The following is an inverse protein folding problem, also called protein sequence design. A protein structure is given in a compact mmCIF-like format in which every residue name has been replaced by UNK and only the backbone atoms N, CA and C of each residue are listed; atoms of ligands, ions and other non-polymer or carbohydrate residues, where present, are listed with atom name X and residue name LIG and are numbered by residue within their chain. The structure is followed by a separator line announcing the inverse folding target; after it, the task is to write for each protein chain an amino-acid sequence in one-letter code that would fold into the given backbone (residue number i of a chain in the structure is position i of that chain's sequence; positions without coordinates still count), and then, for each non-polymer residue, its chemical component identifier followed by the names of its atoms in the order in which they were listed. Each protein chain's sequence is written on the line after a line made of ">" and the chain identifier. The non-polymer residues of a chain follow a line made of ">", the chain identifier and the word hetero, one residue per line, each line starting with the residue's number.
data_IF_794683736314
#
_entry.id   IF_794683736314
#
_cell.length_a   1.000
_cell.length_b   1.000
_cell.length_c   1.000
_cell.angle_alpha   90.00
_cell.angle_beta   90.00
_cell.angle_gamma   90.00
#
_symmetry.space_group_name_H-M   'P 1'
#
loop_
_entity.id
_entity.type
_entity.pdbx_description
1 polymer ?
#
# COMPACT_ATOMS: atom_id res chain seq x y z
N UNK A 1 25.43 38.41 3.74
CA UNK A 1 25.12 37.48 2.93
C UNK A 1 23.63 36.45 3.54
N UNK A 2 22.64 35.97 3.36
CA UNK A 2 22.00 35.21 4.08
C UNK A 2 22.45 33.71 3.51
N UNK A 3 22.25 32.98 4.08
CA UNK A 3 22.93 31.55 3.49
C UNK A 3 21.47 30.83 2.97
N UNK A 4 21.50 29.97 1.93
CA UNK A 4 20.40 29.01 1.60
C UNK A 4 19.47 28.56 2.37
N UNK A 5 19.95 28.16 3.45
CA UNK A 5 19.78 27.44 4.86
C UNK A 5 18.71 28.95 5.48
N UNK A 6 19.17 30.10 5.92
CA UNK A 6 18.31 30.85 6.22
C UNK A 6 17.12 31.15 5.48
N UNK A 7 17.25 31.47 4.26
CA UNK A 7 16.04 31.31 2.80
C UNK A 7 15.04 30.36 3.49
N UNK A 8 15.30 28.85 3.59
CA UNK A 8 14.66 27.81 3.72
C UNK A 8 14.32 28.00 4.70
N UNK A 9 14.51 28.11 5.71
CA UNK A 9 14.00 28.16 7.09
C UNK A 9 12.67 29.40 7.45
N UNK A 10 13.20 30.84 6.42
CA UNK A 10 12.46 32.16 6.71
C UNK A 10 10.74 31.35 6.01
N UNK A 11 11.04 30.74 4.63
CA UNK A 11 10.03 29.86 3.77
C UNK A 11 9.26 29.24 4.45
N UNK A 12 9.74 27.87 5.53
CA UNK A 12 9.30 27.16 6.01
C UNK A 12 8.21 27.69 7.14
N UNK A 13 8.92 28.79 7.83
CA UNK A 13 8.01 29.62 9.17
C UNK A 13 6.74 30.35 8.38
N UNK A 14 6.16 30.27 6.48
CA UNK A 14 5.22 30.83 6.40
C UNK A 14 4.04 30.62 6.57
N UNK A 15 3.00 31.15 6.53
CA UNK A 15 1.63 30.35 6.52
C UNK A 15 1.55 29.85 4.79
N UNK A 16 1.01 28.55 5.03
CA UNK A 16 0.42 27.68 4.55
C UNK A 16 0.51 28.05 3.04
N UNK A 17 -0.67 28.78 2.72
CA UNK A 17 -0.60 29.61 1.60
C UNK A 17 0.81 30.30 1.02
N UNK A 18 1.31 31.02 1.97
CA UNK A 18 2.27 31.96 1.52
C UNK A 18 3.31 30.75 1.70
N UNK A 19 3.74 30.11 2.16
CA UNK A 19 4.92 28.69 1.87
C UNK A 19 4.74 28.22 0.14
N UNK A 20 3.82 27.42 0.31
CA UNK A 20 3.59 26.79 -1.13
C UNK A 20 3.51 27.55 -2.61
N UNK A 21 3.11 29.16 -2.22
CA UNK A 21 3.34 29.83 -3.10
C UNK A 21 4.71 30.28 -3.49
N UNK A 22 5.58 30.54 -2.44
CA UNK A 22 7.07 30.90 -2.32
C UNK A 22 7.67 29.46 -3.05
N UNK A 23 7.14 28.00 -2.52
CA UNK A 23 8.06 27.03 -3.39
C UNK A 23 7.68 26.82 -4.70
N UNK A 24 6.45 26.98 -5.24
CA UNK A 24 5.76 26.87 -6.43
C UNK A 24 6.39 27.83 -7.11
N UNK A 25 6.64 28.67 -6.78
CA UNK A 25 7.27 29.97 -7.26
C UNK A 25 8.56 29.59 -7.86
N UNK A 26 9.60 29.19 -6.50
CA UNK A 26 11.19 28.49 -7.02
C UNK A 26 11.16 27.72 -8.23
N UNK A 27 10.36 26.65 -7.93
CA UNK A 27 10.44 25.44 -8.71
C UNK A 27 9.54 25.98 -10.37
N UNK A 28 8.55 26.93 -10.72
CA UNK A 28 8.10 27.70 -11.73
C UNK A 28 9.74 28.14 -12.17
N UNK A 29 10.53 28.89 -11.43
CA UNK A 29 11.42 29.66 -12.10
C UNK A 29 12.26 28.77 -12.42
N UNK A 30 12.96 27.82 -11.53
CA UNK A 30 13.92 26.50 -11.86
C UNK A 30 13.59 26.02 -13.25
N UNK A 31 11.86 25.78 -13.65
CA UNK A 31 11.63 25.22 -14.79
C UNK A 31 11.81 26.23 -16.26
N UNK A 32 11.24 27.16 -15.87
CA UNK A 32 11.27 28.24 -17.09
C UNK A 32 12.98 28.35 -17.64
N UNK A 33 13.74 28.28 -16.10
CA UNK A 33 15.38 28.25 -16.61
C UNK A 33 16.12 27.12 -17.29
N UNK A 34 14.95 25.85 -16.81
CA UNK A 34 15.87 25.05 -17.68
C UNK A 34 15.19 24.96 -19.17
N UNK A 35 13.72 25.10 -19.52
CA UNK A 35 13.05 25.31 -20.75
C UNK A 35 14.36 26.53 -21.56
N UNK A 36 14.57 27.38 -21.44
CA UNK A 36 15.16 28.19 -22.11
C UNK A 36 16.85 27.59 -22.48
N UNK A 37 17.46 26.72 -21.40
CA UNK A 37 18.88 26.39 -21.96
C UNK A 37 18.18 24.66 -22.75
N UNK A 38 17.01 24.63 -23.36
CA UNK A 38 16.74 23.52 -23.97
C UNK A 38 16.22 23.89 -24.93
N UNK A 39 16.18 25.32 -25.58
CA UNK A 39 15.70 26.42 -26.69
C UNK A 39 13.79 26.07 -26.67
N UNK A 40 13.76 26.43 -25.99
CA UNK A 40 12.00 26.87 -25.90
C UNK A 40 12.25 28.41 -25.58
N UNK A 41 10.98 28.58 -26.04
CA UNK A 41 10.38 30.52 -25.89
C UNK A 41 10.02 30.89 -23.96
N UNK A 42 10.03 32.16 -24.28
CA UNK A 42 9.82 32.60 -22.97
C UNK A 42 8.41 32.48 -23.14
N UNK A 43 7.86 32.08 -21.75
CA UNK A 43 6.64 32.59 -21.28
C UNK A 43 6.10 34.21 -20.85
N UNK A 44 5.11 33.87 -21.37
CA UNK A 44 5.15 35.62 -20.63
C UNK A 44 4.35 35.41 -18.98
N UNK A 45 4.97 36.69 -18.53
CA UNK A 45 4.72 36.40 -17.24
C UNK A 45 3.43 36.41 -16.16
N UNK A 46 2.63 36.69 -16.93
CA UNK A 46 0.81 36.23 -16.39
C UNK A 46 0.32 35.26 -16.53
N UNK A 47 0.90 34.17 -17.73
CA UNK A 47 0.90 32.93 -17.86
C UNK A 47 1.07 32.08 -16.85
N UNK A 48 2.77 32.64 -16.23
CA UNK A 48 3.24 31.92 -15.08
C UNK A 48 3.00 32.09 -13.99
N UNK A 49 2.31 33.20 -13.61
CA UNK A 49 2.12 33.51 -12.24
C UNK A 49 0.46 32.97 -12.05
N UNK A 50 -0.33 32.74 -13.49
CA UNK A 50 -1.44 32.19 -13.01
C UNK A 50 -1.29 30.43 -12.84
N UNK A 51 -0.53 30.01 -13.85
CA UNK A 51 -0.29 28.74 -13.48
C UNK A 51 1.01 28.63 -12.08
N UNK A 52 1.18 29.24 -11.99
CA UNK A 52 1.90 29.04 -10.13
C UNK A 52 0.60 29.27 -9.12
N UNK A 53 -0.41 30.23 -9.38
CA UNK A 53 -1.34 30.48 -8.80
C UNK A 53 -1.96 28.93 -8.65
N UNK A 54 -2.13 28.83 -10.01
CA UNK A 54 -3.39 27.76 -9.92
C UNK A 54 -2.97 26.64 -9.10
N UNK A 55 -1.33 25.99 -9.17
CA UNK A 55 -0.74 24.69 -8.33
C UNK A 55 -0.83 25.17 -7.15
N UNK A 56 -0.73 26.32 -6.33
CA UNK A 56 -0.79 26.74 -5.30
C UNK A 56 -2.26 26.13 -4.67
N UNK A 57 -3.22 26.63 -5.38
CA UNK A 57 -4.50 26.11 -5.01
C UNK A 57 -5.33 24.50 -5.32
N UNK A 58 -4.76 23.82 -6.26
CA UNK A 58 -4.91 22.60 -6.44
C UNK A 58 -3.85 22.12 -5.09
N UNK A 59 -3.01 22.30 -4.94
CA UNK A 59 -2.27 21.72 -3.87
C UNK A 59 -2.53 21.73 -2.46
N UNK A 60 -3.39 22.96 -1.72
CA UNK A 60 -4.13 23.72 -0.62
C UNK A 60 -5.26 22.71 -0.81
N UNK A 61 -5.79 22.06 -2.01
CA UNK A 61 -7.34 21.66 -1.96
C UNK A 61 -6.95 20.16 -1.47
N UNK A 62 -5.99 19.13 -2.42
CA UNK A 62 -5.76 18.42 -2.05
C UNK A 62 -5.32 17.88 -0.13
N UNK A 63 -4.69 19.00 0.18
CA UNK A 63 -4.23 19.14 1.56
C UNK A 63 -5.72 19.15 2.77
N UNK A 64 -6.69 19.39 2.30
CA UNK A 64 -7.75 20.01 2.92
C UNK A 64 -8.53 18.55 2.60
N UNK A 65 -8.82 17.80 1.47
CA UNK A 65 -9.02 16.66 1.21
C UNK A 65 -8.30 15.48 2.35
N UNK A 66 -7.22 15.27 2.63
CA UNK A 66 -6.57 14.53 3.09
C UNK A 66 -6.88 14.52 4.66
N UNK A 67 -6.88 16.38 4.99
CA UNK A 67 -7.34 16.53 6.39
C UNK A 67 -8.70 15.94 6.70
N UNK A 68 -9.62 15.91 5.84
CA UNK A 68 -10.97 15.69 5.71
C UNK A 68 -11.14 14.33 6.00
N UNK A 69 -10.17 13.04 5.04
CA UNK A 69 -10.17 12.09 5.57
C UNK A 69 -9.74 11.32 6.81
N UNK A 70 -8.12 12.02 6.99
CA UNK A 70 -8.01 12.04 8.46
C UNK A 70 -9.06 12.52 9.57
N UNK A 71 -10.08 13.42 9.16
CA UNK A 71 -10.83 13.72 10.91
C UNK A 71 -12.18 12.80 10.62
N UNK A 72 -12.18 12.01 9.64
CA UNK A 72 -13.08 10.90 9.36
C UNK A 72 -12.58 9.67 9.67
N UNK A 73 -11.67 9.06 9.92
CA UNK A 73 -11.21 8.12 10.75
C UNK A 73 -12.38 7.87 12.14
N UNK A 74 -13.35 7.09 11.36
CA UNK A 74 -13.85 6.08 12.88
C UNK A 74 -12.65 5.22 12.76
N UNK A 75 -12.35 4.56 14.25
CA UNK A 75 -11.40 3.03 14.16
C UNK A 75 -11.87 2.42 13.83
N UNK A 76 -11.22 2.31 11.75
CA UNK A 76 -11.73 0.96 11.56
C UNK A 76 -11.38 -0.06 11.97
N UNK A 77 -11.96 -1.23 12.03
CA UNK A 77 -11.24 -2.65 12.80
C UNK A 77 -11.61 -3.86 11.89
N UNK A 78 -10.50 -4.63 12.70
CA UNK A 78 -10.66 -5.67 11.56
C UNK A 78 -11.99 -6.40 11.98
N UNK A 79 -12.66 -7.14 11.05
CA UNK A 79 -14.18 -8.07 11.06
C UNK A 79 -13.98 -8.78 10.31
N UNK A 80 -15.28 -9.53 11.21
CA UNK A 80 -15.21 -11.25 10.95
C UNK A 80 -15.30 -11.97 9.32
N UNK A 81 -15.55 -12.70 8.46
CA UNK A 81 -16.17 -13.16 7.05
C UNK A 81 -17.63 -12.75 7.59
N UNK A 82 -17.90 -13.32 6.57
CA UNK A 82 -19.28 -13.99 6.48
C UNK A 82 -19.43 -15.28 6.76
N UNK A 83 -20.71 -16.01 7.18
CA UNK A 83 -20.62 -17.69 7.03
C UNK A 83 -20.12 -18.00 5.86
N UNK A 84 -19.35 -19.28 6.38
CA UNK A 84 -18.71 -20.22 4.65
C UNK A 84 -17.55 -19.66 4.14
N UNK A 85 -17.15 -18.47 4.19
CA UNK A 85 -16.51 -17.44 4.01
C UNK A 85 -14.97 -17.52 4.29
N UNK A 86 -13.94 -17.87 3.69
CA UNK A 86 -12.44 -17.42 4.67
C UNK A 86 -12.06 -16.42 4.35
N UNK A 87 -11.41 -15.31 5.30
CA UNK A 87 -10.58 -14.46 5.34
C UNK A 87 -9.36 -14.43 5.00
N UNK A 88 -8.70 -13.81 3.73
CA UNK A 88 -7.38 -14.21 4.12
C UNK A 88 -6.76 -12.64 3.79
N UNK A 89 -5.77 -11.95 5.05
CA UNK A 89 -5.72 -10.68 5.01
C UNK A 89 -3.91 -10.91 4.40
N UNK A 90 -3.49 -10.39 3.54
CA UNK A 90 -1.96 -10.06 2.64
C UNK A 90 -1.31 -8.79 3.36
N UNK A 91 0.00 -9.13 2.78
CA UNK A 91 0.76 -7.98 3.03
C UNK A 91 2.35 -8.05 2.53
N UNK A 92 2.99 -6.96 2.13
CA UNK A 92 3.64 -6.87 1.68
C UNK A 92 4.96 -5.90 2.42
N UNK A 93 6.52 -6.42 2.65
CA UNK A 93 7.25 -5.59 3.39
C UNK A 93 8.58 -5.51 2.87
N UNK A 94 9.26 -4.52 2.28
CA UNK A 94 9.95 -4.09 1.50
C UNK A 94 10.89 -3.40 1.97
N UNK A 95 12.39 -3.66 1.70
CA UNK A 95 13.75 -2.98 2.63
C UNK A 95 14.75 -2.48 1.33
N UNK A 96 14.30 -1.03 0.54
CA UNK A 96 14.88 -0.76 -0.30
C UNK A 96 16.00 -0.69 -0.23
N UNK A 97 16.80 -0.92 0.69
CA UNK A 97 18.33 -0.33 0.56
C UNK A 97 18.74 -1.72 -0.01
N UNK A 98 18.62 -2.89 0.41
CA UNK A 98 18.72 -3.74 0.20
C UNK A 98 17.96 -4.91 -0.77
N UNK A 99 17.28 -4.44 -1.45
CA UNK A 99 15.99 -4.59 -2.31
C UNK A 99 15.83 -6.36 -1.85
N UNK A 100 15.12 -6.50 -0.57
CA UNK A 100 14.73 -7.83 0.46
C UNK A 100 13.14 -7.00 -0.05
N UNK A 101 12.53 -8.26 0.10
CA UNK A 101 11.12 -8.05 0.32
C UNK A 101 10.39 -9.53 1.58
N UNK A 102 9.85 -9.42 2.46
CA UNK A 102 8.98 -10.52 3.06
C UNK A 102 7.36 -10.38 2.52
N UNK A 103 6.77 -11.27 2.36
CA UNK A 103 5.78 -11.24 2.20
C UNK A 103 4.82 -11.98 3.28
N UNK A 104 3.49 -11.89 3.94
CA UNK A 104 2.82 -12.48 4.66
C UNK A 104 1.54 -12.70 3.83
N UNK A 105 0.89 -13.58 4.90
CA UNK A 105 -1.11 -13.71 4.74
C UNK A 105 -1.19 -14.78 6.17
N UNK A 106 -2.35 -14.48 6.26
CA UNK A 106 -2.91 -15.16 7.31
C UNK A 106 -4.54 -15.58 6.83
N UNK A 107 -5.10 -16.46 7.41
CA UNK A 107 -6.31 -16.81 6.75
C UNK A 107 -7.03 -17.21 7.92
N UNK A 108 -8.39 -16.96 8.19
CA UNK A 108 -9.19 -16.93 9.23
C UNK A 108 -10.61 -17.06 8.90
N UNK A 109 -10.92 -18.29 9.72
CA UNK A 109 -12.46 -18.58 9.67
C UNK A 109 -13.56 -17.80 10.62
N UNK A 110 -14.76 -18.06 9.87
CA UNK A 110 -15.99 -17.24 10.50
C UNK A 110 -15.62 -16.78 12.17
N UNK A 111 -14.82 -17.90 12.92
CA UNK A 111 -14.62 -17.52 14.41
C UNK A 111 -13.66 -17.05 14.66
N UNK A 112 -13.16 -16.30 13.61
CA UNK A 112 -11.94 -15.41 13.35
C UNK A 112 -10.20 -16.42 13.72
N UNK A 113 -10.69 -17.63 13.78
CA UNK A 113 -9.61 -18.74 14.16
C UNK A 113 -8.60 -18.41 13.00
N UNK A 114 -7.34 -18.29 13.15
CA UNK A 114 -6.28 -18.31 12.76
C UNK A 114 -6.21 -20.30 12.03
N UNK A 115 -6.26 -20.30 10.92
CA UNK A 115 -6.23 -21.98 10.08
C UNK A 115 -4.92 -22.03 9.40
N UNK A 116 -4.45 -20.72 8.85
CA UNK A 116 -3.28 -20.84 8.18
C UNK A 116 -3.00 -19.76 8.19
N UNK A 117 -1.55 -19.31 8.52
CA UNK A 117 -0.61 -18.19 8.17
C UNK A 117 0.80 -18.79 7.42
N UNK A 118 1.41 -17.81 6.67
CA UNK A 118 2.66 -17.87 5.96
C UNK A 118 3.51 -16.97 5.95
N UNK A 119 4.94 -16.83 6.02
CA UNK A 119 5.58 -15.55 5.55
C UNK A 119 6.49 -16.34 4.88
N UNK A 120 6.55 -15.06 4.28
CA UNK A 120 8.55 -16.18 3.25
C UNK A 120 9.60 -14.63 2.72
N UNK A 121 10.67 -14.90 2.17
CA UNK A 121 11.76 -13.70 2.06
C UNK A 121 11.84 -14.13 0.39
N UNK A 122 12.13 -12.71 0.15
CA UNK A 122 12.46 -12.92 -1.81
C UNK A 122 13.22 -11.62 -1.89
N UNK A 123 14.08 -12.61 -2.66
CA UNK A 123 14.87 -11.27 -2.99
C UNK A 123 14.72 -10.31 -4.37
N UNK A 124 15.52 -9.11 -4.60
CA UNK A 124 15.40 -8.74 -6.23
C UNK A 124 13.77 -8.26 -6.10
N UNK A 125 13.60 -7.67 -4.79
CA UNK A 125 12.13 -7.16 -5.27
C UNK A 125 12.46 -5.44 -5.91
N UNK A 126 11.47 -5.19 -6.97
CA UNK A 126 11.63 -4.15 -7.53
C UNK A 126 11.10 -2.75 -6.87
N UNK A 127 10.19 -3.17 -5.87
CA UNK A 127 9.87 -2.04 -5.03
C UNK A 127 8.77 -2.82 -3.83
N UNK A 128 7.94 -1.84 -2.92
CA UNK A 128 7.24 -2.53 -2.16
C UNK A 128 5.72 -2.90 -2.61
N UNK A 129 5.39 -2.60 -4.09
CA UNK A 129 4.32 -3.06 -4.49
C UNK A 129 4.43 -4.61 -4.99
N UNK A 130 5.77 -4.65 -5.75
CA UNK A 130 5.82 -6.39 -5.77
C UNK A 130 6.21 -7.10 -4.39
N UNK A 131 6.35 -6.45 -3.35
CA UNK A 131 6.41 -7.42 -2.30
C UNK A 131 4.21 -7.85 -1.98
N UNK A 132 3.78 -6.79 -2.27
CA UNK A 132 2.17 -7.02 -2.13
C UNK A 132 1.99 -7.53 -2.80
N UNK A 133 1.84 -8.01 -4.17
CA UNK A 133 1.38 -8.51 -5.24
C UNK A 133 2.15 -9.94 -5.06
N UNK A 134 3.32 -10.43 -4.27
CA UNK A 134 3.32 -11.57 -3.96
C UNK A 134 3.13 -11.84 -2.95
N UNK A 135 2.63 -11.37 -1.83
CA UNK A 135 1.82 -11.71 -0.44
C UNK A 135 0.23 -12.30 -1.40
N UNK A 136 -0.31 -11.75 -2.24
CA UNK A 136 -1.10 -11.62 -2.59
C UNK A 136 -1.18 -12.99 -3.38
N UNK A 137 0.06 -13.40 -4.30
CA UNK A 137 -0.13 -15.10 -5.32
C UNK A 137 0.28 -16.24 -3.82
N UNK A 138 1.11 -15.55 -3.10
CA UNK A 138 0.89 -16.68 -1.33
C UNK A 138 -0.12 -17.31 -1.11
N UNK A 139 -0.87 -15.95 -0.55
CA UNK A 139 -1.91 -16.06 0.66
C UNK A 139 -3.11 -16.78 -0.62
N UNK A 140 -3.55 -16.50 -2.12
CA UNK A 140 -4.39 -16.55 -3.06
C UNK A 140 -3.95 -18.58 -3.10
N UNK A 141 -2.96 -18.94 -3.34
CA UNK A 141 -2.37 -20.38 -3.69
C UNK A 141 -2.13 -21.59 -1.87
N UNK A 142 -2.68 -20.36 -0.55
CA UNK A 142 -2.51 -21.45 0.18
C UNK A 142 -4.41 -21.31 0.56
N UNK A 143 -4.70 -20.81 0.48
CA UNK A 143 -6.47 -21.15 0.22
C UNK A 143 -6.65 -21.72 -0.79
N UNK A 144 -5.95 -21.48 -1.74
CA UNK A 144 -6.98 -23.06 -3.08
C UNK A 144 -6.51 -24.71 -2.12
N UNK A 145 -4.97 -24.31 -2.06
CA UNK A 145 -4.19 -25.84 -1.50
C UNK A 145 -5.28 -26.30 0.25
N UNK A 146 -5.92 -25.42 0.08
CA UNK A 146 -6.69 -25.41 1.43
C UNK A 146 -8.27 -26.21 1.25
N UNK A 147 -8.60 -25.54 -0.28
CA UNK A 147 -9.58 -26.19 -0.96
C UNK A 147 -10.69 -25.71 -0.73
N UNK A 148 -10.86 -24.32 -0.49
CA UNK A 148 -11.70 -23.84 -0.31
C UNK A 148 -12.43 -23.15 -1.62
N UNK A 149 -13.31 -22.93 -1.55
CA UNK A 149 -14.38 -22.30 -2.62
C UNK A 149 -14.88 -21.12 -2.26
N UNK A 150 -15.39 -20.15 -1.52
CA UNK A 150 -15.50 -19.02 -1.15
C UNK A 150 -14.58 -18.33 -0.94
N UNK A 151 -14.00 -17.05 -0.71
CA UNK A 151 -12.65 -16.35 0.22
C UNK A 151 -13.45 -14.82 -0.02
N UNK A 152 -12.59 -14.40 0.72
CA UNK A 152 -12.65 -12.95 0.87
C UNK A 152 -11.21 -12.35 0.94
N UNK A 153 -10.40 -11.87 0.13
CA UNK A 153 -8.75 -11.20 0.31
C UNK A 153 -8.98 -10.03 0.43
N UNK A 154 -8.48 -9.29 1.76
CA UNK A 154 -8.24 -7.85 2.25
C UNK A 154 -6.88 -8.14 2.17
N UNK A 155 -6.45 -6.68 1.91
CA UNK A 155 -4.88 -6.03 1.64
C UNK A 155 -5.20 -4.69 1.59
N UNK A 156 -4.43 -3.89 2.57
CA UNK A 156 -3.32 -2.53 2.71
C UNK A 156 -3.16 -1.92 1.54
N UNK A 157 -3.17 -2.57 0.31
CA UNK A 157 -2.91 -2.22 -0.86
C UNK A 157 -3.86 -1.41 -1.69
N UNK A 158 -4.53 -0.55 -1.75
CA UNK A 158 -5.57 -0.46 -2.49
C UNK A 158 -5.30 -0.28 -3.70
N UNK A 159 -3.66 -0.85 -4.23
CA UNK A 159 -2.93 -0.88 -5.69
C UNK A 159 -3.12 -2.19 -6.11
N UNK A 160 -2.93 -3.19 -5.02
CA UNK A 160 -3.15 -4.35 -5.09
C UNK A 160 -4.75 -4.61 -5.78
N UNK A 161 -5.69 -4.32 -4.36
CA UNK A 161 -7.06 -4.39 -5.01
C UNK A 161 -7.50 -4.39 -6.38
N UNK A 162 -6.72 -3.05 -6.64
CA UNK A 162 -7.04 -2.55 -8.30
C UNK A 162 -6.50 -3.68 -9.57
N UNK A 163 -5.73 -3.59 -9.30
CA UNK A 163 -4.67 -4.55 -10.46
C UNK A 163 -5.56 -5.68 -10.38
N UNK A 164 -5.97 -6.84 -9.18
CA UNK A 164 -6.38 -7.76 -9.24
C UNK A 164 -7.82 -7.86 -9.81
N UNK A 165 -8.33 -6.62 -9.74
CA UNK A 165 -9.72 -6.44 -10.57
C UNK A 165 -9.70 -6.06 -11.60
N UNK A 166 -8.80 -4.71 -12.30
CA UNK A 166 -8.79 -4.13 -13.70
C UNK A 166 -7.49 -4.98 -14.76
N UNK A 167 -7.79 -5.16 -15.88
CA UNK A 167 -6.85 -5.72 -16.90
C UNK A 167 -5.73 -4.59 -17.38
N UNK A 168 -5.95 -3.10 -16.39
CA UNK A 168 -4.93 -2.60 -16.96
C UNK A 168 -3.32 -2.68 -16.49
N UNK A 169 -2.82 -3.81 -15.55
CA UNK A 169 -1.55 -3.98 -15.43
C UNK A 169 -1.21 -5.39 -16.53
N UNK A 170 -1.51 -5.76 -17.36
CA UNK A 170 -1.34 -7.15 -17.88
C UNK A 170 0.50 -6.85 -18.66
N UNK A 171 0.50 -5.24 -18.85
CA UNK A 171 1.67 -5.13 -19.19
C UNK A 171 2.81 -4.49 -18.68
N UNK A 172 2.55 -4.11 -17.16
CA UNK A 172 3.21 -3.73 -15.96
C UNK A 172 4.57 -4.84 -15.63
N UNK A 173 5.35 -4.53 -15.37
CA UNK A 173 6.82 -5.50 -14.82
C UNK A 173 6.53 -6.38 -14.04
N UNK A 174 5.18 -6.42 -13.07
CA UNK A 174 4.65 -7.40 -12.40
C UNK A 174 3.59 -8.15 -12.81
N UNK A 175 2.73 -8.10 -14.14
CA UNK A 175 1.75 -8.45 -14.86
C UNK A 175 2.03 -9.78 -15.14
N UNK A 176 2.98 -10.79 -15.14
CA UNK A 176 2.98 -12.16 -14.59
C UNK A 176 2.67 -12.56 -13.70
N UNK A 177 3.07 -12.07 -12.30
CA UNK A 177 2.31 -12.44 -11.02
C UNK A 177 1.26 -12.08 -10.88
N UNK A 178 0.82 -10.90 -11.44
CA UNK A 178 -0.68 -10.58 -11.19
C UNK A 178 -1.59 -11.28 -11.97
N UNK A 179 -1.61 -12.00 -13.28
CA UNK A 179 -1.46 -12.82 -14.04
C UNK A 179 -2.06 -14.53 -13.44
N UNK A 180 -0.74 -14.85 -12.92
CA UNK A 180 -0.96 -15.63 -11.94
C UNK A 180 -1.57 -15.75 -10.68
N UNK A 181 -2.23 -14.83 -9.88
CA UNK A 181 -2.97 -14.42 -8.99
C UNK A 181 -4.25 -14.70 -9.77
N UNK A 182 -4.65 -14.02 -10.59
CA UNK A 182 -6.21 -13.66 -11.61
C UNK A 182 -6.37 -15.14 -12.00
N UNK A 183 -5.72 -15.98 -12.45
CA UNK A 183 -5.38 -17.45 -12.74
C UNK A 183 -6.00 -18.11 -11.58
N UNK A 184 -5.85 -18.27 -10.63
CA UNK A 184 -5.83 -19.28 -9.12
C UNK A 184 -6.85 -18.50 -8.71
N UNK A 185 -7.43 -17.35 -9.03
CA UNK A 185 -8.83 -16.58 -8.34
C UNK A 185 -10.19 -17.36 -9.36
N UNK A 186 -9.58 -17.53 -10.63
CA UNK A 186 -10.44 -18.16 -11.82
C UNK A 186 -10.75 -19.44 -11.85
N UNK A 187 -9.97 -20.02 -11.05
CA UNK A 187 -9.45 -21.73 -11.42
C UNK A 187 -10.09 -22.07 -9.78
N UNK A 188 -9.75 -22.22 -9.04
CA UNK A 188 -9.58 -22.32 -7.75
C UNK A 188 -10.81 -21.89 -6.77
N UNK A 189 -11.68 -21.15 -7.31
CA UNK A 189 -12.86 -20.28 -5.93
C UNK A 189 -14.34 -20.61 -6.88
N UNK A 190 -15.10 -20.90 -5.95
CA UNK A 190 -16.33 -20.44 -6.73
C UNK A 190 -16.62 -18.78 -6.63
N UNK A 191 -16.09 -17.75 -5.65
CA UNK A 191 -16.66 -16.60 -5.45
C UNK A 191 -15.21 -16.16 -4.14
N UNK A 192 -14.27 -14.88 -4.96
CA UNK A 192 -13.52 -14.53 -4.26
C UNK A 192 -13.68 -12.85 -4.31
N UNK A 193 -14.57 -12.07 -2.86
CA UNK A 193 -14.22 -10.67 -2.88
C UNK A 193 -12.65 -10.28 -2.57
N UNK A 194 -12.50 -9.20 -3.16
CA UNK A 194 -11.41 -8.41 -3.10
C UNK A 194 -11.48 -7.46 -2.56
N UNK A 195 -11.27 -6.96 -1.42
CA UNK A 195 -11.82 -5.89 -0.42
C UNK A 195 -10.35 -4.41 0.24
N UNK A 196 -10.66 -3.87 0.37
CA UNK A 196 -9.68 -2.88 0.56
C UNK A 196 -9.68 -2.96 2.28
N UNK A 197 -8.73 -2.93 3.08
CA UNK A 197 -8.53 -2.58 4.24
C UNK A 197 -7.53 -1.31 4.85
N UNK A 198 -7.76 -0.54 5.98
CA UNK A 198 -6.63 0.57 6.56
C UNK A 198 -5.93 -0.74 7.24
N UNK A 199 -4.49 -0.10 7.21
CA UNK A 199 -3.36 -0.53 7.86
C UNK A 199 -3.58 -1.44 9.25
N UNK A 200 -4.87 -0.73 9.99
CA UNK A 200 -5.19 -0.83 11.48
C UNK A 200 -5.82 -2.01 11.75
N UNK A 201 -6.64 -2.38 10.27
CA UNK A 201 -7.12 -3.50 10.12
C UNK A 201 -6.14 -5.37 9.83
N UNK A 202 -5.09 -4.28 9.19
CA UNK A 202 -4.22 -5.70 8.67
C UNK A 202 -3.13 -5.76 9.64
N UNK A 203 -2.70 -5.64 10.85
CA UNK A 203 -1.58 -5.56 11.61
C UNK A 203 -1.31 -6.91 11.56
N UNK A 204 -1.25 -8.06 11.51
CA UNK A 204 -1.37 -9.06 11.69
C UNK A 204 -0.73 -9.88 9.92
N UNK A 205 -0.88 -9.43 9.41
CA UNK A 205 -0.58 -9.82 8.06
C UNK A 205 0.84 -8.57 7.56
N UNK A 206 0.72 -7.51 8.58
CA UNK A 206 1.46 -6.69 8.40
C UNK A 206 3.13 -7.25 9.22
N UNK A 207 2.81 -7.39 9.97
CA UNK A 207 3.69 -8.39 11.10
C UNK A 207 4.33 -9.94 10.44
N UNK A 208 3.70 -10.54 9.92
CA UNK A 208 3.69 -11.58 9.67
C UNK A 208 4.25 -11.04 8.08
N UNK A 209 4.24 -10.24 7.63
CA UNK A 209 5.42 -9.54 6.42
C UNK A 209 6.79 -9.86 6.61
N UNK A 210 6.85 -8.35 7.88
CA UNK A 210 8.05 -8.48 8.51
C UNK A 210 8.39 -9.62 8.91
N UNK A 211 8.15 -10.37 9.62
CA UNK A 211 9.13 -12.53 9.97
C UNK A 211 9.66 -12.68 8.97
N UNK A 212 8.73 -12.93 7.49
CA UNK A 212 9.12 -12.87 6.26
C UNK A 212 10.60 -11.92 5.56
N UNK A 213 10.42 -10.51 5.98
CA UNK A 213 11.31 -9.46 5.54
C UNK A 213 12.54 -10.08 5.99
N UNK A 214 12.71 -10.51 7.78
CA UNK A 214 13.48 -10.31 8.37
C UNK A 214 14.08 -12.24 8.55
N UNK A 215 13.83 -12.86 7.79
CA UNK A 215 14.15 -13.87 7.45
C UNK A 215 15.06 -14.22 6.57
N UNK A 216 15.84 -15.40 6.52
CA UNK A 216 16.56 -15.78 5.47
C UNK A 216 16.57 -15.94 4.31
N UNK A 217 17.39 -15.87 3.45
CA UNK A 217 17.03 -15.73 1.83
C UNK A 217 16.15 -16.78 1.16
N UNK A 218 14.92 -16.76 0.70
CA UNK A 218 14.28 -17.91 0.40
C UNK A 218 13.66 -18.67 1.21
N UNK A 219 13.76 -18.38 2.46
CA UNK A 219 12.65 -19.01 3.09
C UNK A 219 10.90 -19.18 3.39
N UNK A 220 10.97 -20.20 3.41
CA UNK A 220 8.73 -20.15 3.22
C UNK A 220 8.27 -20.69 4.31
N UNK A 221 8.01 -20.29 5.68
CA UNK A 221 7.53 -20.37 6.66
C UNK A 221 5.95 -20.37 6.48
N UNK A 222 5.49 -21.72 6.79
CA UNK A 222 3.75 -21.91 7.17
C UNK A 222 3.59 -22.44 8.60
N UNK A 223 2.37 -21.86 9.11
CA UNK A 223 2.12 -22.23 10.35
C UNK A 223 0.45 -22.83 10.12
N UNK A 224 -0.03 -23.64 11.01
CA UNK A 224 -1.24 -24.32 11.28
C UNK A 224 -1.49 -23.59 12.33
N UNK A 225 -1.80 -22.27 12.06
CA UNK A 225 -2.57 -21.67 13.24
C UNK A 225 -2.17 -20.58 13.61
N UNK A 226 -1.78 -19.72 14.43
CA UNK A 226 -0.89 -18.62 15.12
C UNK A 226 0.05 -18.53 14.96
N UNK A 227 0.95 -17.85 14.05
CA UNK A 227 2.77 -17.81 13.96
C UNK A 227 2.70 -17.37 15.70
N UNK A 228 4.18 -17.59 16.28
CA UNK A 228 5.10 -17.53 17.71
C UNK A 228 4.82 -15.63 17.60
N UNK A 229 4.67 -14.60 18.39
CA UNK A 229 4.79 -13.44 18.65
C UNK A 229 3.49 -12.55 17.98
N UNK A 230 3.16 -13.04 16.74
CA UNK A 230 1.71 -12.21 16.96
C UNK A 230 0.24 -12.87 17.53
N UNK A 231 0.78 -13.60 18.38
CA UNK A 231 -0.79 -13.87 19.60
C UNK A 231 -1.28 -12.88 19.77
N UNK A 232 -0.84 -11.80 20.62
CA UNK A 232 -1.50 -10.29 20.65
C UNK A 232 -2.15 -9.46 20.07
N UNK A 233 -2.01 -9.49 18.68
CA UNK A 233 -2.41 -9.14 17.69
C UNK A 233 -3.65 -9.72 17.13
N UNK A 234 -3.82 -10.56 16.93
CA UNK A 234 -4.89 -12.05 16.93
C UNK A 234 -5.72 -11.66 17.82
N UNK A 235 -5.33 -11.97 19.35
CA UNK A 235 -6.46 -11.50 20.26
C UNK A 235 -7.16 -10.20 20.14
N UNK A 236 -6.30 -8.82 20.13
CA UNK A 236 -6.44 -7.56 19.46
C UNK A 236 -7.69 -7.82 18.06
N UNK A 237 -7.43 -8.45 17.40
CA UNK A 237 -8.57 -8.36 16.45
C UNK A 237 -9.54 -9.35 16.79
N UNK A 238 -9.82 -10.32 17.25
CA UNK A 238 -10.92 -10.64 17.73
C UNK A 238 -11.43 -10.22 18.71
N UNK A 239 -11.02 -9.30 19.91
CA UNK A 239 -11.52 -8.74 20.83
C UNK A 239 -12.76 -7.42 19.56
N UNK A 240 -12.09 -7.14 18.88
CA UNK A 240 -12.43 -5.95 17.87
C UNK A 240 -13.06 -6.13 17.10
N UNK A 241 -13.41 -7.03 16.95
CA UNK A 241 -14.69 -8.09 15.95
C UNK A 241 -15.69 -8.13 17.06
N UNK A 242 -15.94 -8.09 18.23
CA UNK A 242 -16.99 -8.53 19.29
C UNK A 242 -17.34 -7.07 19.89
N UNK A 243 -17.08 -5.70 19.23
CA UNK A 243 -18.22 -4.75 19.56
C UNK A 243 -17.49 -3.68 18.69
#
# INVERSE_FOLDING_TARGET
>A
MQSAWAVLNSILELEEEKRLLAIVLMYGWWNERNRRREGEGRRVASVLAFSVQKQVDELLNLALQQRREHKNRTVKKWTQPAAEVLKINVDGAFKHQLLLGGWGYVIRDVGAHVIQAGAGSSSRMQDAFHAEVMAGVKGLQAAANLGMANIQLESDSLTLIQALREENFRYAPLGGLLLEAKNIITSSFVSCQLSYCPRECNKVADAIASIGCNSPLNTDLVWDGVPPGVEDLVVGDYAASLG
#
